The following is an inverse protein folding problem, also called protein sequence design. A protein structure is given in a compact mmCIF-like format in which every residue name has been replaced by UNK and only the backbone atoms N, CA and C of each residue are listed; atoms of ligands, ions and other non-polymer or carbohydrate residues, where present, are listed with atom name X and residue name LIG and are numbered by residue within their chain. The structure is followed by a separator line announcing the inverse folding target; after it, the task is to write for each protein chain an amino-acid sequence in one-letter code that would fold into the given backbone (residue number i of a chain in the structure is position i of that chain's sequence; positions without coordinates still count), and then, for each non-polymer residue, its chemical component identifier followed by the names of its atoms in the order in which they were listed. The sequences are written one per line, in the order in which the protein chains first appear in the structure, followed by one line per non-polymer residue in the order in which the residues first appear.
data_IF_371285351640
#
_entry.id   IF_371285351640
#
_cell.length_a   1.000
_cell.length_b   1.000
_cell.length_c   1.000
_cell.angle_alpha   90.00
_cell.angle_beta   90.00
_cell.angle_gamma   90.00
#
_symmetry.space_group_name_H-M   'P 1'
#
loop_
_entity.id
_entity.type
_entity.pdbx_description
1 polymer ?
#
# COMPACT_ATOMS: atom_id res chain seq x y z
N UNK A 1 12.16 10.30 11.35
CA UNK A 1 13.07 9.50 10.13
C UNK A 1 12.75 10.36 8.99
N UNK A 2 13.34 9.89 8.43
CA UNK A 2 13.10 10.07 6.84
C UNK A 2 12.45 8.95 5.99
N UNK A 3 11.29 9.55 5.28
CA UNK A 3 10.20 8.42 4.72
C UNK A 3 10.73 8.61 3.41
N UNK A 4 11.98 7.56 3.01
CA UNK A 4 12.09 7.51 2.05
C UNK A 4 11.55 6.29 0.80
N UNK A 5 11.18 5.08 1.81
CA UNK A 5 10.48 3.97 1.25
C UNK A 5 9.19 4.61 0.79
N UNK A 6 8.40 5.70 1.37
CA UNK A 6 7.30 6.24 0.79
C UNK A 6 7.27 6.82 -0.43
N UNK A 7 8.65 8.11 0.28
CA UNK A 7 8.94 8.88 -1.40
C UNK A 7 9.07 7.94 -2.69
N UNK A 8 9.92 6.96 -2.56
CA UNK A 8 10.17 6.10 -3.32
C UNK A 8 8.97 5.40 -4.07
N UNK A 9 7.98 5.28 -3.71
CA UNK A 9 6.40 4.62 -3.58
C UNK A 9 5.62 5.68 -4.08
N UNK A 10 6.16 7.43 -3.84
CA UNK A 10 5.30 8.33 -4.20
C UNK A 10 5.64 8.42 -5.97
N UNK A 11 6.95 8.44 -5.99
CA UNK A 11 7.70 8.23 -7.08
C UNK A 11 7.81 7.52 -8.30
N UNK A 12 7.50 5.86 -7.75
CA UNK A 12 7.04 5.35 -9.18
C UNK A 12 5.63 5.57 -9.74
N UNK A 13 4.57 5.61 -8.59
CA UNK A 13 3.76 6.20 -9.42
C UNK A 13 3.25 7.42 -9.99
N UNK A 14 4.33 8.14 -9.64
CA UNK A 14 4.32 9.21 -10.39
C UNK A 14 4.89 9.52 -11.68
N UNK A 15 5.79 8.56 -11.98
CA UNK A 15 6.62 8.31 -13.12
C UNK A 15 7.89 8.85 -12.42
N UNK A 16 8.41 9.81 -11.61
CA UNK A 16 9.38 9.94 -11.17
C UNK A 16 10.89 8.89 -11.31
N UNK A 17 11.89 9.33 -11.80
CA UNK A 17 12.73 8.19 -11.65
C UNK A 17 13.23 7.48 -10.38
N UNK A 18 12.89 6.55 -9.30
CA UNK A 18 13.60 6.26 -8.82
C UNK A 18 15.01 5.55 -8.45
N UNK A 19 15.85 6.15 -9.49
CA UNK A 19 17.37 5.73 -9.54
C UNK A 19 17.72 6.63 -9.15
N UNK A 20 17.48 8.18 -8.38
CA UNK A 20 18.19 9.38 -8.31
C UNK A 20 17.63 8.94 -6.76
N UNK A 21 17.19 8.86 -6.60
CA UNK A 21 16.69 8.48 -4.95
C UNK A 21 17.96 6.75 -3.90
N UNK A 22 18.12 6.14 -5.44
CA UNK A 22 18.63 4.96 -5.17
C UNK A 22 20.18 5.30 -4.61
N UNK A 23 20.68 6.13 -5.79
CA UNK A 23 22.09 6.65 -5.71
C UNK A 23 21.88 7.57 -4.54
N UNK A 24 21.37 8.40 -3.93
CA UNK A 24 22.03 8.81 -3.21
C UNK A 24 21.45 8.31 -1.59
N UNK A 25 20.77 7.69 -1.23
CA UNK A 25 20.19 6.83 -0.36
C UNK A 25 20.86 5.44 -0.34
N UNK A 26 22.00 5.22 -1.26
CA UNK A 26 22.20 3.78 -1.23
C UNK A 26 21.46 2.45 -0.91
N UNK A 27 19.99 2.87 -1.67
CA UNK A 27 18.83 1.74 -1.94
C UNK A 27 19.61 0.70 -3.04
N UNK A 28 19.78 -0.38 -2.43
CA UNK A 28 20.08 -1.43 -3.60
C UNK A 28 18.86 -1.38 -4.47
N UNK A 29 19.41 -2.30 -5.73
CA UNK A 29 18.56 -3.09 -6.81
C UNK A 29 17.66 -4.13 -6.59
N UNK A 30 17.76 -4.30 -5.22
CA UNK A 30 16.87 -5.28 -4.24
C UNK A 30 15.87 -4.11 -3.97
N UNK A 31 15.82 -3.12 -3.45
CA UNK A 31 14.81 -2.64 -3.02
C UNK A 31 14.37 -1.89 -4.41
N UNK A 32 14.36 -1.54 -5.04
CA UNK A 32 14.09 -0.73 -6.07
C UNK A 32 13.13 -2.20 -6.71
N UNK A 33 13.45 -3.30 -7.02
CA UNK A 33 12.60 -4.08 -7.19
C UNK A 33 11.76 -4.37 -6.61
N UNK A 34 11.97 -4.42 -5.10
CA UNK A 34 10.85 -4.23 -3.87
C UNK A 34 9.88 -3.01 -4.03
N UNK A 35 10.31 -1.95 -4.71
CA UNK A 35 9.03 -0.97 -4.73
C UNK A 35 8.27 -1.47 -6.00
N UNK A 36 8.68 -1.65 -7.03
CA UNK A 36 7.82 -1.92 -8.06
C UNK A 36 7.08 -3.37 -8.19
N UNK A 37 7.71 -4.55 -7.01
CA UNK A 37 6.90 -5.55 -6.78
C UNK A 37 5.46 -5.08 -6.12
N UNK A 38 5.63 -3.84 -5.15
CA UNK A 38 4.26 -3.27 -4.09
C UNK A 38 3.31 -2.73 -5.07
N UNK A 39 3.38 -2.42 -5.83
CA UNK A 39 2.77 -2.35 -7.23
C UNK A 39 2.15 -3.46 -8.06
N UNK A 40 2.52 -4.77 -8.00
CA UNK A 40 1.64 -5.54 -8.16
C UNK A 40 0.47 -5.65 -8.86
N UNK A 41 -0.46 -6.54 -9.42
CA UNK A 41 -1.56 -7.20 -9.49
C UNK A 41 -2.08 -8.37 -8.94
N UNK A 42 -3.38 -8.54 -8.62
CA UNK A 42 -3.72 -10.21 -7.82
C UNK A 42 -3.17 -11.42 -8.65
N UNK A 43 -2.26 -11.32 -9.96
CA UNK A 43 -2.22 -12.16 -10.54
C UNK A 43 -0.63 -12.93 -10.04
N UNK A 44 -0.05 -11.62 -9.75
CA UNK A 44 1.58 -11.36 -9.72
C UNK A 44 1.58 -11.89 -8.43
N UNK A 45 0.68 -11.86 -7.38
CA UNK A 45 0.86 -12.31 -5.90
C UNK A 45 1.22 -13.83 -5.82
N UNK A 46 1.80 -13.79 -4.56
CA UNK A 46 1.64 -15.69 -4.17
C UNK A 46 0.52 -16.38 -3.87
N UNK A 47 0.44 -17.38 -4.48
CA UNK A 47 -1.29 -18.04 -3.96
C UNK A 47 -1.35 -17.72 -2.40
N UNK A 48 -0.92 -18.29 -1.66
CA UNK A 48 -1.23 -17.77 -0.47
C UNK A 48 -1.95 -16.33 -0.27
N UNK A 49 -1.32 -15.26 -0.47
CA UNK A 49 -1.94 -13.85 -0.35
C UNK A 49 -2.79 -13.70 -1.60
N UNK A 50 -3.13 -14.49 -2.61
CA UNK A 50 -4.29 -14.58 -3.08
C UNK A 50 -5.57 -15.21 -2.39
N UNK A 51 -5.41 -16.40 -1.51
CA UNK A 51 -6.77 -16.67 -0.90
C UNK A 51 -6.60 -15.89 0.13
N UNK A 52 -5.53 -15.28 1.21
CA UNK A 52 -6.12 -14.16 2.01
C UNK A 52 -7.16 -13.44 1.48
N UNK A 53 -7.21 -12.59 0.45
CA UNK A 53 -7.41 -11.93 -0.19
C UNK A 53 -8.85 -11.99 -0.81
N UNK A 54 -8.97 -13.04 -0.90
CA UNK A 54 -10.19 -13.88 -1.58
C UNK A 54 -11.05 -14.54 -0.38
N UNK A 55 -10.79 -14.60 0.95
CA UNK A 55 -11.09 -14.90 2.16
C UNK A 55 -11.72 -13.91 2.84
N UNK A 56 -11.47 -12.49 2.17
CA UNK A 56 -11.49 -11.49 3.31
C UNK A 56 -13.03 -10.73 2.79
N UNK A 57 -13.36 -10.23 3.56
CA UNK A 57 -15.15 -9.55 3.99
C UNK A 57 -15.61 -9.11 4.93
N UNK A 58 -16.40 -8.16 5.03
CA UNK A 58 -17.21 -7.38 5.60
C UNK A 58 -16.22 -5.95 5.48
N UNK A 59 -16.32 -5.03 5.88
CA UNK A 59 -15.36 -3.91 6.56
C UNK A 59 -13.92 -4.24 6.89
N UNK A 60 -12.86 -4.14 5.95
CA UNK A 60 -11.58 -4.35 6.13
C UNK A 60 -10.80 -3.05 6.78
N UNK A 61 -9.63 -3.63 6.99
CA UNK A 61 -8.72 -2.40 7.24
C UNK A 61 -7.60 -3.04 6.91
N UNK A 62 -6.57 -2.55 5.94
CA UNK A 62 -5.16 -2.41 5.64
C UNK A 62 -4.19 -1.52 6.31
N UNK A 63 -3.79 -2.27 6.93
CA UNK A 63 -3.18 -1.42 7.92
C UNK A 63 -1.23 -1.32 7.09
N UNK A 64 -0.05 -0.28 7.16
CA UNK A 64 0.05 -0.31 6.79
C UNK A 64 0.50 -0.86 4.61
N UNK A 65 -0.61 -0.38 4.08
CA UNK A 65 -1.15 -0.55 2.85
C UNK A 65 0.12 -0.05 1.85
N UNK A 66 1.29 0.88 2.05
CA UNK A 66 2.37 0.87 0.90
C UNK A 66 1.67 1.26 0.15
N UNK A 67 1.44 0.72 -0.90
CA UNK A 67 1.10 0.90 -2.25
C UNK A 67 0.44 0.83 -2.95
N UNK A 68 -0.76 -0.03 -2.00
CA UNK A 68 -2.17 -0.27 -1.80
C UNK A 68 -2.80 -1.22 -2.84
N UNK A 69 -1.85 -2.57 -3.18
CA UNK A 69 -2.52 -3.37 -4.15
C UNK A 69 -2.99 -4.24 -3.60
N UNK A 70 -3.22 -4.75 -1.70
CA UNK A 70 -4.32 -5.49 -1.63
C UNK A 70 -5.95 -4.58 -1.77
N UNK A 71 -5.83 -3.31 -1.73
CA UNK A 71 -6.62 -2.07 -0.83
C UNK A 71 -7.50 -2.31 -2.20
N UNK A 72 -6.80 -2.08 -3.05
CA UNK A 72 -7.00 -1.74 -4.83
C UNK A 72 -7.79 -2.76 -5.10
N UNK A 73 -7.49 -4.16 -5.37
CA UNK A 73 -8.13 -5.51 -5.34
C UNK A 73 -9.04 -5.80 -4.68
N UNK A 74 -9.18 -5.41 -3.11
CA UNK A 74 -11.05 -5.94 -2.52
C UNK A 74 -11.60 -4.42 -2.79
N UNK A 75 -11.24 -3.14 -3.13
CA UNK A 75 -12.24 -2.19 -3.62
C UNK A 75 -12.46 -2.31 -4.73
N UNK A 76 -12.00 -2.47 -5.48
CA UNK A 76 -12.37 -3.19 -6.96
C UNK A 76 -13.78 -4.70 -6.67
N UNK A 77 -13.40 -4.56 -5.76
CA UNK A 77 -14.77 -6.36 -5.78
C UNK A 77 -15.84 -5.84 -4.73
N UNK A 78 -15.28 -4.56 -4.62
CA UNK A 78 -17.00 -3.93 -3.93
C UNK A 78 -17.04 -3.82 -2.46
N UNK A 79 -15.84 -4.20 -1.53
CA UNK A 79 -15.66 -4.53 -0.61
C UNK A 79 -15.75 -3.02 0.18
N UNK A 80 -16.07 -2.68 1.41
CA UNK A 80 -15.68 -1.32 2.05
C UNK A 80 -14.40 -1.75 2.87
N UNK A 81 -13.31 -1.01 1.97
CA UNK A 81 -11.79 -0.62 2.76
C UNK A 81 -11.20 0.55 2.99
N UNK A 82 -10.62 0.26 4.41
CA UNK A 82 -10.13 1.57 4.79
C UNK A 82 -8.07 0.95 4.77
N UNK A 83 -7.94 2.04 4.12
CA UNK A 83 -6.13 1.95 4.21
C UNK A 83 -5.28 3.09 4.99
N UNK A 84 -4.63 2.64 5.74
CA UNK A 84 -4.17 3.53 6.77
C UNK A 84 -2.33 2.86 6.28
N UNK A 85 -1.61 3.96 6.65
CA UNK A 85 0.01 3.99 6.54
C UNK A 85 0.51 4.87 7.89
N UNK A 86 1.55 4.83 7.71
CA UNK A 86 2.14 6.31 8.18
C UNK A 86 2.74 6.99 7.76
N UNK A 87 3.28 6.16 6.40
CA UNK A 87 3.86 7.23 5.29
C UNK A 87 2.85 8.23 4.20
N UNK A 88 2.62 9.33 4.45
CA UNK A 88 1.88 10.73 3.76
C UNK A 88 2.15 10.04 2.17
N UNK A 89 3.26 9.84 2.11
CA UNK A 89 3.59 9.92 0.59
C UNK A 89 3.68 8.85 0.31
N UNK A 90 2.96 7.61 0.64
CA UNK A 90 2.33 6.04 0.53
C UNK A 90 1.05 5.83 0.02
N UNK A 91 0.59 6.98 1.02
CA UNK A 91 -0.88 6.94 0.95
C UNK A 91 -1.49 8.18 -0.11
N UNK A 92 -0.43 9.07 -0.15
CA UNK A 92 -0.93 9.64 -1.30
C UNK A 92 -0.80 9.30 -2.94
N UNK A 93 0.34 8.02 -2.89
CA UNK A 93 -0.07 7.30 -4.02
C UNK A 93 -0.76 6.54 -4.30
N UNK A 94 -1.14 5.89 -2.96
CA UNK A 94 -2.97 5.06 -3.30
C UNK A 94 -3.81 5.77 -3.57
N UNK A 95 -3.98 7.37 -3.12
CA UNK A 95 -5.02 8.14 -3.77
C UNK A 95 -4.80 8.08 -5.30
N UNK A 96 -3.68 8.37 -5.51
CA UNK A 96 -3.13 8.84 -7.49
C UNK A 96 -3.57 7.06 -7.81
N UNK A 97 -3.76 6.24 -7.45
CA UNK A 97 -4.41 4.83 -7.58
C UNK A 97 -5.55 4.71 -7.61
N UNK A 98 -6.50 5.44 -6.75
CA UNK A 98 -7.42 5.40 -6.75
C UNK A 98 -8.36 4.97 -5.74
N UNK A 99 -7.65 4.75 -4.86
CA UNK A 99 -7.96 4.18 -3.62
C UNK A 99 -9.06 5.52 -2.83
N UNK A 100 -10.13 5.01 -2.31
CA UNK A 100 -10.80 6.51 -1.70
C UNK A 100 -10.87 5.98 0.07
N UNK A 101 -11.03 5.18 0.78
CA UNK A 101 -10.34 5.62 2.05
C UNK A 101 -9.00 5.08 2.60
N UNK A 102 -8.08 5.99 1.91
CA UNK A 102 -6.64 5.78 2.37
C UNK A 102 -6.19 7.35 3.40
N UNK A 103 -5.63 6.59 4.85
CA UNK A 103 -5.50 8.30 5.64
C UNK A 103 -3.95 7.67 5.64
N UNK A 104 -3.39 8.94 6.18
CA UNK A 104 -2.06 8.60 7.14
C UNK A 104 -2.51 8.64 8.71
N UNK A 105 -1.86 7.33 9.12
CA UNK A 105 -2.91 7.07 10.53
C UNK A 105 -1.50 6.02 10.97
N UNK A 106 -1.90 6.13 12.19
CA UNK A 106 -0.93 4.71 12.98
C UNK A 106 -2.21 3.93 13.45
N UNK A 107 -1.75 2.71 13.03
CA UNK A 107 -2.72 1.80 13.93
C UNK A 107 -3.29 2.14 15.44
N UNK A 108 -2.10 2.26 16.28
CA UNK A 108 -2.44 2.75 17.36
C UNK A 108 -3.47 3.60 18.09
N UNK A 109 -3.57 4.88 16.79
CA UNK A 109 -4.70 5.46 17.35
C UNK A 109 -6.00 4.96 16.99
N UNK A 110 -6.47 4.03 15.92
CA UNK A 110 -7.29 4.11 15.66
C UNK A 110 -8.37 3.22 16.82
N UNK A 111 -9.28 3.96 17.39
CA UNK A 111 -9.97 3.95 18.25
C UNK A 111 -11.64 3.20 18.16
N UNK A 112 -12.21 2.53 18.84
CA UNK A 112 -13.49 2.09 19.08
C UNK A 112 -14.50 1.81 16.90
N UNK A 113 -13.23 1.80 16.38
CA UNK A 113 -13.93 0.85 15.13
C UNK A 113 -13.87 -0.48 15.30
N UNK A 114 -14.71 -1.41 14.44
CA UNK A 114 -14.47 -2.74 14.50
C UNK A 114 -14.70 -2.90 12.69
N UNK A 115 -13.61 -3.93 12.28
CA UNK A 115 -13.79 -4.42 11.42
C UNK A 115 -13.30 -5.86 11.63
N UNK A 116 -13.96 -6.63 10.55
CA UNK A 116 -14.68 -7.63 9.83
C UNK A 116 -13.09 -8.49 9.36
N UNK A 117 -11.82 -7.52 8.54
CA UNK A 117 -10.61 -8.17 8.17
C UNK A 117 -10.02 -7.37 8.83
N UNK A 118 -8.54 -7.86 8.96
CA UNK A 118 -7.54 -7.23 9.11
C UNK A 118 -6.35 -7.26 8.02
N UNK A 119 -5.61 -6.48 7.15
CA UNK A 119 -4.10 -7.22 6.52
C UNK A 119 -3.37 -6.02 7.36
#
# INVERSE_FOLDING_TARGET
MKDLFGKAILDYQTGNNPEDLITETSISEADEMSVAYLFRGFEEMPKLEQKALDLSFGKILDVGCGAGSHSLYLQNKGLDVTSIDVSANAIEACKLRGLKNAFTQDVMTLQHQKFDTVF
#
